data_IF_526367702723
#
_entry.id   IF_526367702723
#
_cell.length_a   1.000
_cell.length_b   1.000
_cell.length_c   1.000
_cell.angle_alpha   90.00
_cell.angle_beta   90.00
_cell.angle_gamma   90.00
#
_symmetry.space_group_name_H-M   'P 1'
#
loop_
_entity.id
_entity.type
_entity.pdbx_description
1 polymer ?
#
# COMPACT_ATOMS: atom_id res chain seq x y z
N UNK A 1 28.10 23.17 9.26
CA UNK A 1 28.91 22.92 7.39
C UNK A 1 27.68 23.56 6.91
N UNK A 2 27.78 23.83 5.56
CA UNK A 2 27.44 24.10 4.37
C UNK A 2 28.00 24.34 2.91
N UNK A 3 27.37 24.12 2.14
CA UNK A 3 27.83 23.74 0.44
C UNK A 3 27.39 24.97 0.08
N UNK A 4 28.24 26.10 -0.72
CA UNK A 4 28.37 27.60 -1.44
C UNK A 4 28.74 27.41 -2.77
N UNK A 5 28.17 27.53 -3.73
CA UNK A 5 28.22 27.86 -5.22
C UNK A 5 28.52 29.13 -5.63
N UNK A 6 30.01 29.08 -5.89
CA UNK A 6 30.51 31.09 -6.03
C UNK A 6 30.72 30.95 -7.36
N UNK A 7 29.70 31.77 -8.38
CA UNK A 7 30.02 32.23 -9.80
C UNK A 7 31.35 32.63 -9.83
N UNK A 8 32.23 32.29 -11.12
CA UNK A 8 33.01 32.49 -11.83
C UNK A 8 33.56 32.96 -12.67
N UNK A 9 32.87 34.01 -13.44
CA UNK A 9 33.28 34.51 -14.25
C UNK A 9 33.11 34.20 -15.81
N UNK A 10 33.97 33.64 -16.60
CA UNK A 10 34.12 32.90 -17.33
C UNK A 10 33.96 30.98 -17.22
N UNK A 11 34.55 30.97 -16.41
CA UNK A 11 34.74 29.28 -15.61
C UNK A 11 33.60 28.47 -15.23
N UNK A 12 33.01 27.48 -15.26
CA UNK A 12 32.05 26.61 -14.19
C UNK A 12 32.65 27.01 -12.45
N UNK A 13 31.07 27.70 -11.76
CA UNK A 13 31.38 27.99 -10.64
C UNK A 13 31.95 26.82 -9.68
N UNK A 14 32.47 27.51 -9.06
CA UNK A 14 33.04 26.86 -7.72
C UNK A 14 32.50 26.19 -6.73
N UNK A 15 32.65 24.77 -6.42
CA UNK A 15 31.50 24.77 -5.16
C UNK A 15 32.14 24.46 -4.07
N UNK A 16 32.35 25.19 -2.98
CA UNK A 16 32.88 25.22 -1.70
C UNK A 16 32.06 24.66 -0.41
N UNK A 17 33.04 23.84 0.31
CA UNK A 17 32.50 23.53 1.33
C UNK A 17 33.40 24.68 2.77
N UNK A 18 31.62 25.18 3.37
CA UNK A 18 32.51 26.28 4.21
C UNK A 18 31.72 26.06 5.80
N UNK A 19 32.17 26.88 6.30
CA UNK A 19 31.63 26.62 8.15
C UNK A 19 31.82 27.90 7.83
N UNK A 20 30.46 28.64 8.57
CA UNK A 20 30.67 30.31 9.44
C UNK A 20 29.76 30.11 10.85
N UNK A 21 30.60 31.04 11.69
CA UNK A 21 29.94 31.21 12.77
C UNK A 21 30.09 32.56 13.41
N UNK A 22 29.44 33.58 14.55
CA UNK A 22 29.44 35.07 14.60
C UNK A 22 30.43 34.58 16.46
N UNK A 23 30.90 35.92 15.87
CA UNK A 23 31.53 37.07 17.06
C UNK A 23 31.39 38.01 17.31
N UNK A 24 30.22 38.39 18.20
CA UNK A 24 29.24 39.47 18.24
C UNK A 24 28.67 39.76 17.19
N UNK A 25 28.07 41.11 16.92
CA UNK A 25 27.04 41.31 15.31
C UNK A 25 27.62 40.72 14.31
N UNK A 26 29.26 40.26 13.75
CA UNK A 26 30.04 39.83 12.96
C UNK A 26 29.97 38.43 12.40
N UNK A 27 29.23 37.95 11.17
CA UNK A 27 29.41 36.58 10.36
C UNK A 27 30.65 36.16 10.33
N UNK A 28 31.60 35.80 10.47
CA UNK A 28 32.79 35.15 9.93
C UNK A 28 32.23 33.77 9.01
N UNK A 29 33.03 33.51 7.97
CA UNK A 29 32.71 32.54 6.68
C UNK A 29 34.48 31.76 6.69
N UNK A 30 34.83 30.83 6.85
CA UNK A 30 35.75 29.78 6.48
C UNK A 30 35.45 28.90 5.42
N UNK A 31 36.35 28.81 4.21
CA UNK A 31 36.14 27.65 3.79
C UNK A 31 36.79 26.66 3.85
N UNK A 32 36.41 25.51 3.80
CA UNK A 32 37.02 24.06 4.38
C UNK A 32 37.70 23.53 3.45
N UNK A 33 37.16 23.17 2.11
CA UNK A 33 37.14 22.62 0.58
C UNK A 33 36.62 23.28 -0.35
N UNK A 34 37.37 22.85 -1.36
CA UNK A 34 36.97 22.94 -2.54
C UNK A 34 36.70 21.53 -3.32
N UNK A 35 35.48 21.21 -3.78
CA UNK A 35 34.82 20.16 -3.95
C UNK A 35 34.08 20.19 -5.66
N UNK A 36 34.55 21.17 -6.20
CA UNK A 36 34.21 21.59 -7.32
C UNK A 36 34.74 20.08 -8.18
N UNK A 37 35.76 19.65 -7.86
CA UNK A 37 36.01 18.36 -8.86
C UNK A 37 35.05 17.35 -8.55
N UNK A 38 34.14 17.11 -7.62
CA UNK A 38 33.42 15.97 -6.92
C UNK A 38 32.21 16.11 -8.21
N UNK A 39 31.73 14.12 -8.47
CA UNK A 39 30.68 14.27 -8.99
C UNK A 39 29.44 14.96 -8.31
N UNK A 40 28.60 15.35 -8.94
CA UNK A 40 27.06 16.29 -8.98
C UNK A 40 26.51 15.23 -7.74
N UNK A 41 26.24 14.52 -8.03
CA UNK A 41 25.57 13.27 -7.24
C UNK A 41 25.72 13.62 -5.59
N UNK A 42 27.45 13.45 -5.75
CA UNK A 42 28.18 13.30 -4.54
C UNK A 42 27.77 14.20 -3.65
N UNK A 43 27.79 16.09 -4.27
CA UNK A 43 27.53 17.21 -3.47
C UNK A 43 26.03 17.11 -3.52
N UNK A 44 25.36 16.58 -4.40
CA UNK A 44 24.05 16.49 -3.83
C UNK A 44 23.64 15.93 -2.39
N UNK A 45 24.26 14.39 -2.46
CA UNK A 45 24.45 13.77 -1.28
C UNK A 45 24.79 14.72 -0.14
N UNK A 46 25.99 14.74 -0.14
CA UNK A 46 26.08 15.98 1.12
C UNK A 46 25.69 17.18 1.26
N UNK A 47 24.79 17.62 0.30
CA UNK A 47 24.14 18.95 0.42
C UNK A 47 23.03 18.76 1.38
N UNK A 48 22.08 17.64 1.02
CA UNK A 48 21.10 17.08 1.84
C UNK A 48 21.52 16.71 2.98
N UNK A 49 22.34 16.34 3.44
CA UNK A 49 23.75 15.19 4.96
C UNK A 49 23.51 16.55 5.59
N UNK A 50 24.25 17.65 5.25
CA UNK A 50 24.35 19.08 5.81
C UNK A 50 23.34 20.09 6.15
N UNK A 51 22.12 19.29 5.76
CA UNK A 51 20.79 20.20 6.17
C UNK A 51 20.09 19.17 7.32
N UNK A 52 20.81 18.27 7.62
CA UNK A 52 20.32 17.16 8.08
C UNK A 52 18.95 16.66 7.59
N UNK A 53 18.72 16.71 6.40
CA UNK A 53 17.88 15.93 5.45
C UNK A 53 18.21 14.08 5.37
N UNK A 54 16.93 13.35 5.25
CA UNK A 54 17.25 11.77 5.15
C UNK A 54 18.12 11.33 4.16
N UNK A 55 19.00 11.80 4.29
CA UNK A 55 20.13 11.35 2.73
C UNK A 55 20.43 9.46 3.07
N UNK A 56 19.94 8.86 2.24
CA UNK A 56 20.76 7.53 1.82
C UNK A 56 19.56 6.37 3.16
N UNK A 57 18.00 6.88 3.23
CA UNK A 57 17.35 5.79 3.94
C UNK A 57 17.09 4.70 2.67
N UNK A 58 17.47 3.46 2.53
CA UNK A 58 15.97 2.43 2.21
C UNK A 58 15.12 2.57 2.80
N UNK A 59 14.12 3.00 2.29
CA UNK A 59 12.34 3.26 2.56
C UNK A 59 11.96 4.67 2.22
N UNK A 60 12.87 5.73 1.99
CA UNK A 60 12.42 6.92 1.40
C UNK A 60 11.71 6.50 0.40
N UNK A 61 10.24 7.23 0.22
CA UNK A 61 9.05 6.77 -1.14
C UNK A 61 9.94 7.07 -2.23
N UNK A 62 10.83 7.72 -2.40
CA UNK A 62 11.34 8.36 -3.70
C UNK A 62 12.07 7.31 -4.11
N UNK A 63 12.55 5.93 -3.65
CA UNK A 63 13.78 5.04 -3.47
C UNK A 63 12.65 3.99 -3.93
N UNK A 64 11.12 3.80 -3.57
CA UNK A 64 10.60 2.94 -3.84
C UNK A 64 9.89 2.81 -5.49
N UNK A 65 9.98 1.74 -5.86
CA UNK A 65 9.51 1.65 -7.45
C UNK A 65 8.41 0.52 -7.10
N UNK A 66 7.15 0.53 -7.75
CA UNK A 66 6.07 -0.02 -7.96
C UNK A 66 5.98 -1.13 -8.46
N UNK A 67 6.09 -2.39 -8.24
CA UNK A 67 6.44 -3.18 -9.19
C UNK A 67 5.16 -3.94 -9.64
N UNK A 68 4.15 -3.76 -8.93
CA UNK A 68 2.98 -4.20 -9.38
C UNK A 68 1.94 -3.41 -8.05
N UNK A 69 0.70 -3.61 -9.20
CA UNK A 69 -0.70 -2.97 -8.19
C UNK A 69 -1.75 -3.58 -8.83
N UNK A 70 -2.52 -4.15 -7.15
CA UNK A 70 -3.59 -4.94 -7.29
C UNK A 70 -4.97 -4.17 -7.42
N UNK A 71 -5.99 -4.36 -8.22
CA UNK A 71 -7.18 -3.41 -7.65
C UNK A 71 -7.79 -3.88 -6.64
N UNK A 72 -8.29 -2.79 -5.51
CA UNK A 72 -8.51 -2.44 -4.65
C UNK A 72 -9.88 -1.84 -4.14
N UNK A 73 -9.88 -0.67 -4.74
CA UNK A 73 -11.05 0.04 -4.70
C UNK A 73 -12.11 -0.39 -4.52
N UNK A 74 -12.45 -1.45 -6.05
CA UNK A 74 -13.94 -1.95 -6.09
C UNK A 74 -13.89 -3.08 -4.73
N UNK A 75 -13.27 -3.46 -4.54
CA UNK A 75 -13.07 -4.87 -3.73
C UNK A 75 -13.29 -4.18 -2.15
N UNK A 76 -13.00 -2.90 -1.85
CA UNK A 76 -13.24 -2.46 -0.44
C UNK A 76 -14.35 -1.81 -0.51
N UNK A 77 -14.95 -1.18 -1.49
CA UNK A 77 -15.97 -1.14 -1.79
C UNK A 77 -17.19 -2.08 -1.28
N UNK A 78 -17.51 -2.52 -2.09
CA UNK A 78 -18.45 -3.89 -1.66
C UNK A 78 -18.21 -4.69 -0.40
N UNK A 79 -17.12 -5.18 0.18
CA UNK A 79 -16.56 -5.72 1.05
C UNK A 79 -17.18 -4.28 2.47
N UNK A 80 -17.10 -3.05 2.41
CA UNK A 80 -17.77 -2.12 2.98
C UNK A 80 -19.10 -2.48 3.20
N UNK A 81 -19.67 -2.56 2.05
CA UNK A 81 -21.32 -2.60 2.01
C UNK A 81 -21.94 -3.84 2.88
N UNK A 82 -21.04 -5.33 2.34
CA UNK A 82 -21.43 -6.25 2.97
C UNK A 82 -21.00 -6.50 4.72
N UNK A 83 -19.76 -5.64 5.16
CA UNK A 83 -19.99 -5.35 6.60
C UNK A 83 -21.48 -4.08 7.27
N UNK A 84 -21.52 -3.23 6.35
CA UNK A 84 -22.48 -2.32 6.76
C UNK A 84 -24.15 -3.23 6.87
N UNK A 85 -24.10 -3.78 6.05
CA UNK A 85 -25.54 -4.78 5.79
C UNK A 85 -25.30 -6.06 6.79
N UNK A 86 -24.24 -6.34 7.96
CA UNK A 86 -23.80 -7.34 8.80
C UNK A 86 -24.25 -9.04 8.19
N UNK A 87 -23.92 -8.77 6.74
CA UNK A 87 -24.19 -10.23 5.76
C UNK A 87 -23.58 -11.45 6.74
N UNK A 88 -22.16 -10.40 6.65
CA UNK A 88 -21.24 -11.74 6.98
C UNK A 88 -21.81 -12.20 8.52
N UNK A 89 -21.99 -11.67 9.11
CA UNK A 89 -23.04 -12.35 10.76
C UNK A 89 -24.06 -13.37 10.72
N UNK A 90 -25.11 -12.69 9.31
CA UNK A 90 -25.96 -13.22 9.11
C UNK A 90 -25.45 -14.65 8.46
N UNK A 91 -24.54 -14.93 8.08
CA UNK A 91 -23.87 -16.26 7.06
C UNK A 91 -23.67 -16.73 8.38
N UNK A 92 -22.77 -16.15 9.15
CA UNK A 92 -21.66 -16.78 10.43
C UNK A 92 -21.54 -16.34 11.19
N UNK A 93 -22.14 -16.39 12.81
CA UNK A 93 -21.79 -15.16 13.88
C UNK A 93 -20.23 -15.31 13.95
N UNK A 94 -19.53 -16.32 14.21
CA UNK A 94 -18.37 -16.36 14.09
C UNK A 94 -17.41 -16.56 12.67
N UNK A 95 -16.61 -16.11 12.37
CA UNK A 95 -15.52 -16.25 11.49
C UNK A 95 -15.13 -17.38 11.57
N UNK A 96 -14.80 -18.32 10.57
CA UNK A 96 -14.77 -19.14 9.83
C UNK A 96 -14.37 -19.57 8.23
N UNK A 97 -13.77 -20.32 7.95
CA UNK A 97 -13.45 -21.05 6.58
C UNK A 97 -14.47 -20.85 5.85
N UNK A 98 -15.60 -21.24 5.90
CA UNK A 98 -16.43 -21.43 5.12
C UNK A 98 -17.38 -20.27 4.89
N UNK A 99 -17.19 -19.50 5.88
CA UNK A 99 -18.03 -17.68 5.83
C UNK A 99 -16.80 -17.44 4.76
N UNK A 100 -16.13 -16.88 4.65
CA UNK A 100 -15.04 -16.24 4.04
C UNK A 100 -15.08 -17.00 2.67
N UNK A 101 -14.96 -18.13 2.33
CA UNK A 101 -15.10 -18.70 0.91
C UNK A 101 -16.15 -18.19 0.84
N UNK A 102 -17.58 -18.58 1.37
CA UNK A 102 -18.78 -17.83 0.74
C UNK A 102 -18.93 -16.53 0.41
N UNK A 103 -18.35 -15.40 1.65
CA UNK A 103 -18.49 -14.04 1.45
C UNK A 103 -17.05 -13.90 -0.04
N UNK A 104 -16.34 -14.35 -0.19
CA UNK A 104 -15.71 -14.38 -1.49
C UNK A 104 -16.37 -14.15 -2.28
N UNK A 105 -17.19 -15.63 -2.49
CA UNK A 105 -17.88 -15.74 -3.77
C UNK A 105 -19.13 -14.85 -4.29
N UNK A 106 -19.65 -14.36 -2.90
CA UNK A 106 -20.81 -13.43 -3.19
C UNK A 106 -19.81 -12.13 -3.38
N UNK A 107 -18.76 -11.68 -3.14
CA UNK A 107 -18.16 -10.61 -3.57
C UNK A 107 -17.70 -10.46 -5.08
N UNK A 108 -17.02 -11.93 -5.16
CA UNK A 108 -16.52 -11.92 -6.95
C UNK A 108 -17.71 -12.07 -7.49
N UNK A 109 -18.93 -12.28 -7.55
CA UNK A 109 -20.25 -12.73 -8.22
C UNK A 109 -20.35 -10.75 -8.57
N UNK A 110 -20.23 -10.56 -7.85
CA UNK A 110 -20.52 -8.31 -7.70
C UNK A 110 -19.76 -7.98 -8.38
N UNK A 111 -18.11 -8.30 -8.31
CA UNK A 111 -17.27 -7.76 -8.91
C UNK A 111 -17.20 -8.08 -10.63
N UNK A 112 -17.26 -9.54 -10.46
CA UNK A 112 -17.35 -10.26 -11.74
C UNK A 112 -18.10 -11.48 -12.22
N UNK A 113 -18.95 -10.85 -12.52
CA UNK A 113 -20.01 -11.85 -13.20
C UNK A 113 -19.72 -13.05 -13.72
N UNK A 114 -19.32 -14.36 -12.87
CA UNK A 114 -19.12 -15.44 -13.84
C UNK A 114 -19.81 -16.34 -13.22
N UNK A 115 -19.05 -17.64 -14.01
CA UNK A 115 -19.56 -18.74 -13.07
C UNK A 115 -18.26 -19.37 -12.30
N UNK A 116 -18.98 -20.31 -11.27
CA UNK A 116 -18.72 -20.51 -10.01
C UNK A 116 -16.93 -20.53 -10.00
N UNK A 117 -16.28 -21.66 -10.78
CA UNK A 117 -15.18 -21.55 -10.93
C UNK A 117 -14.50 -20.46 -11.57
N UNK A 118 -15.34 -19.97 -12.62
CA UNK A 118 -14.42 -18.26 -13.13
C UNK A 118 -14.49 -17.30 -11.80
N UNK A 119 -15.25 -17.80 -11.31
CA UNK A 119 -15.05 -16.48 -9.58
C UNK A 119 -13.44 -16.94 -8.95
N UNK A 120 -13.43 -17.93 -8.78
CA UNK A 120 -12.63 -18.44 -7.74
C UNK A 120 -11.01 -17.64 -8.88
N UNK A 121 -11.08 -18.06 -10.06
CA UNK A 121 -9.57 -17.22 -10.67
C UNK A 121 -9.36 -15.93 -10.65
N UNK A 122 -10.65 -15.23 -10.26
CA UNK A 122 -10.55 -14.20 -10.42
C UNK A 122 -9.42 -12.90 -8.63
N UNK A 123 -9.76 -14.30 -8.10
CA UNK A 123 -9.20 -13.93 -6.55
C UNK A 123 -7.92 -13.63 -6.42
N UNK A 124 -6.93 -14.11 -7.48
CA UNK A 124 -5.66 -13.73 -7.44
C UNK A 124 -5.30 -12.62 -8.61
N UNK A 125 -5.82 -12.07 -9.04
CA UNK A 125 -6.11 -10.85 -9.93
C UNK A 125 -6.47 -9.86 -9.43
N UNK A 126 -6.96 -9.42 -8.24
CA UNK A 126 -7.24 -8.49 -7.05
C UNK A 126 -6.81 -8.78 -5.92
N UNK A 127 -7.07 -8.19 -5.14
CA UNK A 127 -6.99 -7.92 -3.03
C UNK A 127 -8.42 -8.77 -2.70
N UNK A 128 -9.10 -9.55 -3.50
CA UNK A 128 -10.68 -10.00 -2.61
C UNK A 128 -10.00 -11.76 -1.73
N UNK A 129 -9.14 -11.96 -2.99
CA UNK A 129 -8.57 -13.45 -2.43
C UNK A 129 -7.71 -13.23 -1.24
N UNK A 130 -6.84 -12.14 -1.18
CA UNK A 130 -5.84 -12.09 0.02
C UNK A 130 -6.93 -11.54 0.82
N UNK A 131 -7.49 -10.75 1.18
CA UNK A 131 -8.68 -10.12 2.50
C UNK A 131 -10.01 -11.25 3.00
N UNK A 132 -10.07 -12.10 2.30
CA UNK A 132 -10.56 -13.37 2.93
C UNK A 132 -10.06 -14.55 3.07
N UNK A 133 -8.70 -14.43 3.16
CA UNK A 133 -7.12 -15.77 2.90
C UNK A 133 -7.93 -17.20 2.44
N UNK A 134 -8.41 -16.45 0.99
CA UNK A 134 -9.11 -17.96 0.25
C UNK A 134 -8.26 -17.90 -0.86
N UNK A 135 -6.46 -17.70 -1.64
CA UNK A 135 -6.23 -17.76 -2.40
C UNK A 135 -5.59 -19.50 -2.73
N UNK A 136 -5.75 -20.30 -1.50
CA UNK A 136 -5.31 -21.12 -2.12
C UNK A 136 -6.25 -22.15 -1.85
N UNK A 137 -7.92 -21.98 -2.25
CA UNK A 137 -9.24 -22.48 -2.19
C UNK A 137 -8.94 -23.56 -3.09
N UNK A 138 -9.28 -25.07 -2.74
CA UNK A 138 -8.97 -26.42 -4.24
C UNK A 138 -10.49 -26.30 -4.48
N UNK A 139 -10.99 -26.53 -5.73
CA UNK A 139 -12.31 -27.02 -5.94
C UNK A 139 -13.38 -28.04 -5.16
N UNK A 140 -12.74 -29.19 -4.06
CA UNK A 140 -13.34 -29.74 -3.57
C UNK A 140 -13.74 -29.02 -2.12
N UNK A 141 -13.02 -28.32 -1.38
CA UNK A 141 -13.40 -26.75 -0.55
C UNK A 141 -14.46 -25.92 -0.85
N UNK A 142 -14.38 -25.73 -2.16
CA UNK A 142 -15.41 -24.48 -2.59
C UNK A 142 -17.18 -25.33 -2.56
N UNK A 143 -16.88 -26.43 -2.81
CA UNK A 143 -18.25 -27.46 -3.06
C UNK A 143 -18.74 -27.68 -1.89
N UNK A 144 -17.61 -28.13 -0.63
CA UNK A 144 -18.45 -28.09 0.51
C UNK A 144 -19.14 -26.91 1.22
N UNK A 145 -17.68 -25.75 1.16
CA UNK A 145 -18.39 -24.62 1.47
C UNK A 145 -19.69 -24.42 1.38
N UNK A 146 -20.51 -24.00 -0.22
CA UNK A 146 -21.73 -24.37 -0.75
C UNK A 146 -22.54 -25.65 -0.07
N UNK A 147 -22.12 -26.87 -0.26
CA UNK A 147 -22.82 -27.47 0.80
C UNK A 147 -23.09 -27.01 2.52
N UNK A 148 -22.30 -26.62 2.76
CA UNK A 148 -22.29 -26.05 4.05
C UNK A 148 -23.19 -24.65 4.50
N UNK A 149 -23.17 -23.74 3.16
CA UNK A 149 -24.28 -22.79 3.34
C UNK A 149 -25.70 -23.53 3.16
N UNK A 150 -25.95 -24.29 2.43
CA UNK A 150 -27.48 -24.87 1.68
C UNK A 150 -27.59 -25.43 2.92
N UNK A 151 -27.32 -26.17 3.92
CA UNK A 151 -27.80 -26.70 5.26
C UNK A 151 -28.22 -25.41 5.69
N UNK A 152 -27.82 -24.29 6.02
CA UNK A 152 -27.75 -23.24 6.84
C UNK A 152 -29.02 -21.80 6.08
N UNK A 153 -29.41 -22.81 5.06
CA UNK A 153 -30.61 -21.34 3.98
C UNK A 153 -31.72 -20.58 5.10
N UNK A 154 -31.97 -22.01 5.70
CA UNK A 154 -33.71 -21.41 6.50
C UNK A 154 -33.40 -20.26 7.95
N UNK A 155 -32.14 -20.95 8.30
CA UNK A 155 -31.65 -19.86 9.23
C UNK A 155 -31.63 -18.12 8.43
N UNK A 156 -30.57 -18.74 7.42
CA UNK A 156 -30.54 -17.56 6.79
C UNK A 156 -31.43 -16.39 6.72
N UNK A 157 -32.13 -16.94 5.78
CA UNK A 157 -33.72 -16.56 5.42
C UNK A 157 -34.07 -15.96 6.21
N UNK A 158 -34.89 -16.87 7.55
CA UNK A 158 -35.54 -15.49 8.55
C UNK A 158 -34.62 -14.91 9.06
N UNK A 159 -33.20 -14.80 9.31
CA UNK A 159 -32.64 -13.49 9.98
C UNK A 159 -32.88 -12.83 8.66
N UNK A 160 -32.63 -12.63 7.26
CA UNK A 160 -32.95 -11.90 6.24
C UNK A 160 -34.31 -10.89 6.39
N UNK A 161 -35.24 -11.87 6.62
CA UNK A 161 -36.32 -11.94 6.38
C UNK A 161 -36.53 -10.75 7.68
N UNK A 162 -36.44 -11.01 9.23
CA UNK A 162 -36.73 -10.21 10.11
C UNK A 162 -35.62 -8.77 9.95
N UNK A 163 -34.74 -8.58 9.26
CA UNK A 163 -34.59 -7.23 8.82
C UNK A 163 -35.08 -6.54 8.23
N UNK A 164 -35.74 -7.16 6.75
CA UNK A 164 -36.13 -6.44 5.59
C UNK A 164 -37.23 -6.53 4.67
N UNK A 165 -38.24 -7.43 5.72
CA UNK A 165 -39.18 -7.82 5.68
C UNK A 165 -40.56 -7.60 7.07
#
# INVERSE_FOLDING_TARGET
MYIDDVPNRKSPPATLLRESWREGPIVHKRTLSNISHWPRAKIEALRRLLRDEPVGWVGSPECLTITSSLPYGNVAAVLGTLRKLGLDQIIAGKRCRQRDIILALIAARILFPASKLGSTRHWSHCTLGSEFDVLDVELNELYASLDWLLRRQNRIEAKLSAIHL
#
